data_IF_455190354107
#
_entry.id   IF_455190354107
#
_cell.length_a   1.000
_cell.length_b   1.000
_cell.length_c   1.000
_cell.angle_alpha   90.00
_cell.angle_beta   90.00
_cell.angle_gamma   90.00
#
_symmetry.space_group_name_H-M   'P 1'
#
loop_
_entity.id
_entity.type
_entity.pdbx_description
1 polymer ?
#
# COMPACT_ATOMS: atom_id res chain seq x y z
N UNK A 1 25.76 -24.98 1.40
CA UNK A 1 25.47 -23.52 0.93
C UNK A 1 24.44 -23.15 1.51
N UNK A 2 24.68 -21.96 2.90
CA UNK A 2 23.77 -21.34 3.50
C UNK A 2 22.90 -20.69 2.87
N UNK A 3 21.81 -20.38 2.52
CA UNK A 3 21.19 -19.34 2.28
C UNK A 3 19.96 -19.33 3.37
N UNK A 4 20.01 -19.10 4.51
CA UNK A 4 19.49 -18.46 5.32
C UNK A 4 19.22 -17.00 5.36
N UNK A 5 18.77 -16.79 4.26
CA UNK A 5 18.24 -15.33 3.95
C UNK A 5 16.76 -15.27 4.37
N UNK A 6 16.52 -15.36 6.31
CA UNK A 6 15.65 -15.03 6.69
C UNK A 6 15.74 -13.83 7.26
N UNK A 7 16.52 -12.57 6.20
CA UNK A 7 16.68 -11.18 6.80
C UNK A 7 15.19 -11.07 7.89
N UNK A 8 14.94 -10.85 8.73
CA UNK A 8 13.64 -10.03 9.44
C UNK A 8 14.34 -8.39 9.35
N UNK A 9 15.23 -8.13 8.80
CA UNK A 9 15.42 -6.69 7.88
C UNK A 9 14.52 -6.60 6.89
N UNK A 10 14.02 -7.26 6.26
CA UNK A 10 13.54 -6.94 4.72
C UNK A 10 11.64 -6.67 5.02
N UNK A 11 11.26 -7.12 6.47
CA UNK A 11 10.33 -6.78 6.72
C UNK A 11 9.69 -5.12 7.35
N UNK A 12 11.06 -4.91 8.06
CA UNK A 12 10.77 -3.44 8.59
C UNK A 12 10.80 -2.38 7.56
N UNK A 13 11.33 -2.55 6.29
CA UNK A 13 11.29 -1.72 5.17
C UNK A 13 10.05 -1.54 4.21
N UNK A 14 9.28 -2.74 4.55
CA UNK A 14 8.24 -2.65 3.71
C UNK A 14 6.46 -2.28 4.22
N UNK A 15 5.93 -1.54 3.99
CA UNK A 15 4.19 -1.59 4.70
C UNK A 15 4.01 -2.53 4.25
N UNK A 16 3.59 -3.01 4.54
CA UNK A 16 2.47 -4.68 4.26
C UNK A 16 0.84 -3.78 4.43
N UNK A 17 0.60 -3.60 3.49
CA UNK A 17 -0.74 -3.54 3.56
C UNK A 17 -1.80 -4.88 3.38
N UNK A 18 -3.39 -4.80 4.53
CA UNK A 18 -3.96 -5.71 4.66
C UNK A 18 -5.14 -5.83 4.17
N UNK A 19 -6.01 -6.79 3.25
CA UNK A 19 -7.55 -6.45 2.57
C UNK A 19 -8.22 -6.19 3.86
N UNK A 20 -9.17 -4.97 3.78
CA UNK A 20 -10.01 -4.38 4.58
C UNK A 20 -11.38 -4.29 4.14
N UNK A 21 -12.45 -4.53 4.30
CA UNK A 21 -13.73 -4.61 4.43
C UNK A 21 -14.41 -5.00 2.61
N UNK A 22 -13.27 -6.24 2.21
CA UNK A 22 -13.53 -7.25 1.41
C UNK A 22 -12.78 -6.21 0.13
N UNK A 23 -11.84 -5.26 0.35
CA UNK A 23 -11.28 -4.38 -0.77
C UNK A 23 -9.38 -4.49 -0.33
N UNK A 24 -9.11 -5.39 -1.67
CA UNK A 24 -7.81 -5.78 -1.45
C UNK A 24 -6.81 -4.32 -1.46
N UNK A 25 -5.61 -4.61 -0.82
CA UNK A 25 -4.45 -3.42 -1.34
C UNK A 25 -4.16 -3.20 -2.45
N UNK A 26 -4.10 -1.66 -2.74
CA UNK A 26 -3.66 -1.04 -4.13
C UNK A 26 -1.86 -0.49 -3.74
N UNK A 27 -1.59 -0.27 -4.80
CA UNK A 27 -0.04 0.07 -5.00
C UNK A 27 -0.18 1.90 -4.74
N UNK A 28 0.47 2.44 -4.53
CA UNK A 28 0.41 4.02 -4.78
C UNK A 28 1.29 4.90 -5.79
N UNK A 29 1.20 5.03 -6.87
CA UNK A 29 1.46 5.20 -7.84
C UNK A 29 2.80 6.61 -7.79
N UNK A 30 2.44 7.27 -6.74
CA UNK A 30 3.97 8.48 -6.43
C UNK A 30 4.89 7.81 -5.61
N UNK A 31 4.30 7.22 -4.31
CA UNK A 31 5.04 6.60 -3.80
C UNK A 31 5.56 5.21 -3.68
N UNK A 32 5.03 4.58 -4.63
CA UNK A 32 5.30 2.97 -4.38
C UNK A 32 5.33 1.98 -3.30
N UNK A 33 4.02 2.63 -2.76
CA UNK A 33 4.40 1.90 -1.23
C UNK A 33 2.19 1.19 -1.29
N UNK A 34 1.99 0.15 -0.80
CA UNK A 34 0.83 -0.22 -0.69
C UNK A 34 0.19 0.28 0.40
N UNK A 35 -1.18 0.24 0.10
CA UNK A 35 -2.29 1.04 0.76
C UNK A 35 -3.38 0.19 1.05
N UNK A 36 -3.89 0.31 2.18
CA UNK A 36 -5.25 -0.25 2.68
C UNK A 36 -6.50 0.85 2.17
N UNK A 37 -7.92 0.32 2.02
CA UNK A 37 -9.17 0.83 1.79
C UNK A 37 -9.41 1.65 2.75
N UNK A 38 -9.64 2.70 3.02
CA UNK A 38 -9.96 3.77 3.59
C UNK A 38 -11.88 4.05 3.69
N UNK A 39 -12.62 4.61 4.59
CA UNK A 39 -13.99 5.19 4.74
C UNK A 39 -14.34 6.32 3.82
N UNK A 40 -13.05 6.98 3.32
CA UNK A 40 -13.41 8.10 2.75
C UNK A 40 -13.41 7.80 1.20
N UNK A 41 -13.32 6.72 0.88
CA UNK A 41 -12.59 5.73 -0.43
C UNK A 41 -13.90 5.04 -1.06
N UNK A 42 -15.28 5.15 0.42
CA UNK A 42 -16.20 3.87 0.12
C UNK A 42 -16.95 4.32 -1.64
N UNK A 43 -17.34 5.52 -1.64
CA UNK A 43 -17.68 5.79 -3.50
C UNK A 43 -17.07 5.53 -4.57
N UNK A 44 -15.62 5.59 -4.15
CA UNK A 44 -14.83 5.95 -5.58
C UNK A 44 -13.44 5.05 -5.40
N UNK A 45 -13.35 3.69 -4.29
CA UNK A 45 -12.28 3.79 -4.17
C UNK A 45 -11.90 2.21 -5.58
N UNK A 46 -12.50 2.15 -6.31
CA UNK A 46 -12.25 1.70 -7.76
C UNK A 46 -11.26 2.92 -9.02
N UNK A 47 -11.77 4.16 -8.71
CA UNK A 47 -10.65 5.25 -9.11
C UNK A 47 -9.87 5.42 -8.23
N UNK A 48 -9.53 5.40 -6.93
CA UNK A 48 -8.21 5.88 -6.53
C UNK A 48 -6.64 4.91 -6.67
N UNK A 49 -6.19 5.76 -7.07
CA UNK A 49 -4.82 5.84 -7.17
C UNK A 49 -3.30 5.80 -6.45
N UNK A 50 -3.89 6.40 -5.64
CA UNK A 50 -3.05 7.40 -4.59
C UNK A 50 -3.10 6.82 -2.98
N UNK A 51 -2.13 6.73 -2.35
CA UNK A 51 -2.14 6.77 -0.84
C UNK A 51 -3.03 7.79 -0.06
N UNK A 52 -2.91 9.01 -0.12
CA UNK A 52 -2.88 10.38 0.58
C UNK A 52 -2.77 10.92 -0.71
N UNK A 53 -3.94 12.65 -0.42
CA UNK A 53 -3.80 13.74 -1.02
C UNK A 53 -2.67 14.56 -1.85
N UNK A 54 -1.59 14.22 -0.81
CA UNK A 54 -0.68 14.81 -0.83
C UNK A 54 0.76 14.17 -2.06
N UNK A 55 0.15 12.64 -2.22
CA UNK A 55 0.94 12.17 -3.45
C UNK A 55 0.25 11.99 -4.44
N UNK A 56 -1.59 12.40 -4.43
CA UNK A 56 -2.18 13.12 -5.38
C UNK A 56 -1.65 14.29 -5.90
N UNK A 57 -1.33 15.12 -5.44
CA UNK A 57 -0.87 16.74 -5.60
C UNK A 57 0.49 16.52 -5.68
N UNK A 58 1.05 15.36 -6.02
CA UNK A 58 2.79 15.48 -6.21
C UNK A 58 2.59 14.71 -7.62
N UNK A 59 1.82 14.41 -8.09
CA UNK A 59 1.57 13.60 -9.25
C UNK A 59 2.38 14.39 -10.58
#
# INVERSE_FOLDING_TARGET
MNVLVGSRLYAEIVRIAKTKNGFSPKICQTCGLQFEWRKKWAKNWEEVKFCSTRCRDKK
#
